data_IF_662660636695
#
_entry.id   IF_662660636695
#
_cell.length_a   1.000
_cell.length_b   1.000
_cell.length_c   1.000
_cell.angle_alpha   90.00
_cell.angle_beta   90.00
_cell.angle_gamma   90.00
#
_symmetry.space_group_name_H-M   'P 1'
#
loop_
_entity.id
_entity.type
_entity.pdbx_description
1 polymer ?
#
# COMPACT_ATOMS: atom_id res chain seq x y z
N UNK A 1 -1.40 -14.90 1.57
CA UNK A 1 -1.05 -14.86 0.21
C UNK A 1 -0.81 -12.79 -0.13
N UNK A 2 0.21 -13.55 -0.92
CA UNK A 2 1.08 -11.84 -1.51
C UNK A 2 1.25 -12.08 -2.99
N UNK A 3 1.60 -10.73 -3.25
CA UNK A 3 1.79 -10.85 -4.86
C UNK A 3 3.33 -9.58 -5.18
N UNK A 4 4.02 -10.76 -6.34
CA UNK A 4 5.40 -9.83 -7.07
C UNK A 4 5.54 -10.10 -8.34
N UNK A 5 6.35 -9.56 -8.92
CA UNK A 5 6.76 -9.96 -9.95
C UNK A 5 7.05 -10.99 -10.98
N UNK A 6 7.86 -11.59 -9.66
CA UNK A 6 8.36 -12.69 -9.74
C UNK A 6 8.47 -13.34 -8.26
N UNK A 7 8.14 -15.20 -7.88
CA UNK A 7 8.84 -15.39 -6.68
C UNK A 7 9.82 -15.85 -6.87
N UNK A 8 10.60 -15.15 -6.27
CA UNK A 8 12.47 -15.15 -6.42
C UNK A 8 13.03 -15.92 -4.93
N UNK A 9 13.95 -16.15 -4.78
CA UNK A 9 14.50 -16.87 -3.45
C UNK A 9 14.01 -15.97 -2.07
N UNK A 10 14.02 -14.29 -2.44
CA UNK A 10 13.15 -13.66 -1.48
C UNK A 10 11.82 -13.92 -1.12
N UNK A 11 10.86 -13.81 -2.37
CA UNK A 11 9.55 -14.40 -2.03
C UNK A 11 9.52 -15.75 -1.65
N UNK A 12 10.36 -16.75 -2.28
CA UNK A 12 10.29 -18.30 -1.33
C UNK A 12 10.49 -18.13 0.33
N UNK A 13 12.04 -17.59 0.52
CA UNK A 13 11.67 -17.13 2.16
C UNK A 13 10.79 -16.24 3.22
N UNK A 14 10.04 -15.58 2.52
CA UNK A 14 9.19 -14.57 2.84
C UNK A 14 8.17 -15.62 3.35
N UNK A 15 7.84 -16.60 2.32
CA UNK A 15 6.58 -18.01 2.33
C UNK A 15 6.88 -18.82 3.31
N UNK A 16 8.74 -19.38 3.34
CA UNK A 16 8.75 -20.20 4.59
C UNK A 16 8.64 -19.42 5.78
N UNK A 17 8.90 -18.42 5.93
CA UNK A 17 9.33 -17.65 7.10
C UNK A 17 7.74 -17.38 7.66
N UNK A 18 7.04 -17.05 6.89
CA UNK A 18 5.70 -16.82 7.49
C UNK A 18 4.86 -18.20 7.74
N UNK A 19 5.23 -19.44 6.79
CA UNK A 19 4.26 -20.38 7.05
C UNK A 19 4.87 -21.44 8.77
N UNK A 20 6.20 -20.83 8.52
CA UNK A 20 6.91 -20.96 9.89
C UNK A 20 5.76 -20.54 11.39
N UNK A 21 5.35 -19.85 11.20
CA UNK A 21 4.27 -19.41 11.92
C UNK A 21 2.71 -20.09 12.10
N UNK A 22 2.89 -21.02 11.66
CA UNK A 22 1.48 -21.84 11.41
C UNK A 22 0.81 -21.49 10.81
N UNK A 23 0.81 -20.50 9.63
CA UNK A 23 -0.52 -20.18 8.96
C UNK A 23 -0.21 -20.83 7.61
N UNK A 24 -1.08 -20.86 6.44
CA UNK A 24 -0.98 -20.99 5.77
C UNK A 24 -0.46 -19.45 4.81
N UNK A 25 0.91 -19.77 3.72
CA UNK A 25 1.32 -18.77 2.66
C UNK A 25 1.29 -18.86 1.73
N UNK A 26 1.27 -18.25 0.30
CA UNK A 26 1.79 -18.60 -0.47
C UNK A 26 2.03 -16.67 -1.74
N UNK A 27 3.07 -17.18 -2.38
CA UNK A 27 3.82 -16.20 -3.29
C UNK A 27 2.80 -16.42 -4.52
N UNK A 28 2.26 -15.34 -5.34
CA UNK A 28 1.70 -15.42 -6.79
C UNK A 28 2.69 -14.57 -7.37
N UNK A 29 3.23 -15.23 -8.79
CA UNK A 29 4.05 -13.63 -9.38
C UNK A 29 2.86 -13.41 -10.74
N UNK A 30 2.58 -12.33 -10.17
CA UNK A 30 1.47 -11.68 -10.98
C UNK A 30 2.37 -9.80 -11.02
N UNK A 31 1.83 -9.04 -12.20
CA UNK A 31 2.01 -7.69 -12.56
C UNK A 31 1.08 -7.28 -12.11
N UNK A 32 1.13 -6.29 -10.62
CA UNK A 32 -0.48 -5.51 -10.40
C UNK A 32 -0.52 -4.18 -11.23
N UNK A 33 0.15 -3.67 -12.08
CA UNK A 33 -0.28 -3.17 -12.98
C UNK A 33 -1.19 -3.84 -14.47
N UNK A 34 -1.18 -4.72 -14.60
CA UNK A 34 -1.92 -5.77 -15.21
C UNK A 34 -2.78 -6.43 -14.72
N UNK A 35 -4.68 -5.45 -15.47
CA UNK A 35 -5.60 -6.16 -14.74
C UNK A 35 -6.33 -7.51 -14.53
N UNK A 36 -5.71 -8.27 -16.52
CA UNK A 36 -6.18 -9.59 -16.55
C UNK A 36 -5.36 -10.40 -15.29
N UNK A 37 -4.08 -10.22 -14.97
CA UNK A 37 -3.21 -10.90 -13.96
C UNK A 37 -3.84 -10.69 -12.58
N UNK A 38 -4.03 -9.62 -12.31
CA UNK A 38 -4.77 -9.41 -10.83
C UNK A 38 -6.36 -9.87 -10.73
N UNK A 39 -6.79 -10.16 -11.81
CA UNK A 39 -8.08 -10.79 -11.30
C UNK A 39 -8.06 -12.18 -11.66
N UNK A 40 -7.13 -12.86 -12.27
CA UNK A 40 -6.75 -14.36 -11.73
C UNK A 40 -6.06 -14.39 -10.78
N UNK A 41 -5.28 -13.69 -10.30
CA UNK A 41 -4.91 -13.85 -8.77
C UNK A 41 -5.63 -14.24 -7.34
N UNK A 42 -6.31 -12.93 -7.86
CA UNK A 42 -7.77 -12.93 -6.58
C UNK A 42 -8.57 -14.14 -6.72
N UNK A 43 -8.59 -14.88 -8.09
CA UNK A 43 -9.54 -16.05 -8.26
C UNK A 43 -8.77 -16.83 -7.51
N UNK A 44 -7.28 -17.32 -7.97
CA UNK A 44 -7.05 -18.20 -7.50
C UNK A 44 -6.80 -18.06 -5.70
N UNK A 45 -6.60 -17.00 -5.14
CA UNK A 45 -6.84 -16.73 -3.74
C UNK A 45 -8.06 -17.14 -3.10
N UNK A 46 -8.96 -17.18 -4.00
CA UNK A 46 -10.04 -17.28 -3.66
C UNK A 46 -10.60 -19.19 -3.16
N UNK A 47 -9.81 -19.44 -4.65
CA UNK A 47 -9.91 -20.96 -4.98
C UNK A 47 -8.99 -21.22 -3.50
N UNK A 48 -8.00 -20.95 -3.07
CA UNK A 48 -7.03 -21.87 -2.82
C UNK A 48 -7.26 -21.47 -1.06
N UNK A 49 -7.75 -20.26 -0.86
CA UNK A 49 -7.83 -19.75 1.02
C UNK A 49 -9.35 -19.66 1.39
N UNK A 50 -10.30 -19.67 0.56
CA UNK A 50 -11.51 -19.68 0.63
C UNK A 50 -12.12 -18.51 1.08
N UNK A 51 -11.86 -17.32 1.02
CA UNK A 51 -11.83 -15.76 1.17
C UNK A 51 -10.64 -15.15 0.93
N UNK A 52 -11.65 -13.78 0.91
CA UNK A 52 -10.39 -12.79 0.31
C UNK A 52 -10.98 -11.32 1.81
N UNK A 53 -10.76 -11.48 2.59
CA UNK A 53 -10.91 -10.54 3.94
C UNK A 53 -10.25 -9.25 4.03
N UNK A 54 -9.41 -9.23 3.57
CA UNK A 54 -8.79 -7.93 3.71
C UNK A 54 -7.36 -7.98 2.17
N UNK A 55 -7.46 -6.20 1.79
CA UNK A 55 -6.60 -6.61 0.46
C UNK A 55 -5.17 -5.01 1.41
N UNK A 56 -3.80 -5.32 1.25
CA UNK A 56 -3.13 -4.68 1.29
C UNK A 56 -2.45 -4.07 -0.15
N UNK A 57 -2.96 -3.53 -0.58
CA UNK A 57 -2.32 -2.41 -1.57
C UNK A 57 -1.12 -1.22 -1.39
N UNK A 58 0.27 -2.83 -1.98
CA UNK A 58 1.40 -1.98 -1.41
C UNK A 58 2.60 -1.70 -2.48
N UNK A 59 2.35 -2.08 -3.77
CA UNK A 59 3.08 -1.71 -4.70
C UNK A 59 3.56 -0.70 -4.69
N UNK A 60 4.39 -0.44 -5.33
CA UNK A 60 4.31 1.06 -5.57
C UNK A 60 6.54 1.38 -6.02
N UNK A 61 6.45 2.22 -6.96
CA UNK A 61 7.78 2.32 -7.20
C UNK A 61 7.30 4.33 -7.31
N UNK A 62 9.13 4.79 -7.26
CA UNK A 62 9.32 6.30 -7.37
C UNK A 62 9.96 6.10 -8.53
N UNK A 63 9.97 7.35 -9.21
CA UNK A 63 10.65 7.74 -10.77
C UNK A 63 11.06 9.21 -10.67
N UNK A 64 11.82 10.12 -9.62
CA UNK A 64 11.59 11.26 -8.94
C UNK A 64 12.52 11.91 -10.66
N UNK A 65 12.03 13.35 -10.65
CA UNK A 65 12.38 14.45 -11.46
C UNK A 65 11.30 15.45 -11.14
N UNK A 66 12.17 17.35 -10.93
CA UNK A 66 11.71 18.09 -11.62
C UNK A 66 10.64 17.91 -12.42
N UNK A 67 9.52 18.51 -12.54
CA UNK A 67 8.14 18.62 -12.93
C UNK A 67 9.02 19.28 -14.61
N UNK A 68 9.61 19.96 -15.34
CA UNK A 68 10.62 20.40 -16.49
C UNK A 68 10.99 19.22 -16.76
N UNK A 69 11.53 18.43 -15.82
CA UNK A 69 12.35 17.41 -17.03
C UNK A 69 11.86 15.76 -16.17
N UNK A 70 10.51 15.95 -15.82
CA UNK A 70 9.72 14.51 -15.60
C UNK A 70 9.43 13.78 -17.13
N UNK A 71 9.62 12.88 -17.68
CA UNK A 71 9.39 12.40 -18.62
C UNK A 71 8.08 12.04 -18.57
N UNK A 72 6.78 11.50 -19.85
CA UNK A 72 6.17 10.60 -19.95
C UNK A 72 5.96 9.41 -19.14
N UNK A 73 7.37 8.93 -19.57
CA UNK A 73 7.74 7.06 -19.54
C UNK A 73 7.62 7.39 -17.47
N UNK A 74 8.41 8.19 -17.00
CA UNK A 74 7.92 7.98 -15.94
C UNK A 74 7.13 8.59 -14.95
N UNK A 75 6.20 9.48 -15.61
CA UNK A 75 4.90 9.48 -15.11
C UNK A 75 3.99 8.49 -15.21
N UNK A 76 4.03 7.49 -16.31
CA UNK A 76 3.25 6.42 -16.63
C UNK A 76 3.78 5.46 -15.99
N UNK A 77 4.63 5.04 -15.74
CA UNK A 77 5.63 4.21 -14.56
C UNK A 77 4.99 4.40 -13.24
N UNK A 78 4.71 5.27 -12.75
CA UNK A 78 4.09 5.38 -11.33
C UNK A 78 2.88 5.88 -11.25
N UNK A 79 2.03 5.88 -12.19
CA UNK A 79 0.81 5.91 -12.25
C UNK A 79 -0.02 4.66 -12.23
N UNK A 80 0.95 3.91 -13.05
CA UNK A 80 0.66 2.43 -13.31
C UNK A 80 0.81 1.38 -12.47
N UNK A 81 2.43 1.91 -11.97
CA UNK A 81 2.47 0.70 -10.77
C UNK A 81 1.68 0.93 -9.51
N UNK A 82 1.69 2.54 -8.85
CA UNK A 82 1.37 2.98 -7.61
C UNK A 82 -0.23 3.41 -7.50
N UNK A 83 -1.14 3.15 -8.53
CA UNK A 83 -2.24 3.51 -8.62
C UNK A 83 -3.42 2.86 -9.25
N UNK A 84 -3.31 2.42 -10.77
CA UNK A 84 -3.46 1.28 -11.44
C UNK A 84 -3.42 -0.07 -11.08
N UNK A 85 -2.23 -0.45 -10.20
CA UNK A 85 -2.35 -1.62 -9.75
C UNK A 85 -3.70 -1.35 -8.51
N UNK A 86 -3.54 -0.56 -7.31
CA UNK A 86 -4.42 -0.60 -6.81
C UNK A 86 -5.81 -0.85 -6.87
N UNK A 87 -6.39 -0.04 -8.08
CA UNK A 87 -7.16 -0.19 -8.63
C UNK A 87 -7.88 -1.09 -8.95
N UNK A 88 -6.60 -1.84 -9.62
CA UNK A 88 -6.83 -3.68 -9.94
C UNK A 88 -7.32 -4.88 -9.39
N UNK A 89 -6.56 -4.34 -7.99
CA UNK A 89 -6.73 -5.30 -7.17
C UNK A 89 -8.19 -5.02 -6.10
N UNK A 90 -8.79 -4.01 -6.17
CA UNK A 90 -9.54 -3.74 -5.43
C UNK A 90 -11.17 -4.03 -6.58
N UNK A 91 -10.63 -3.62 -7.64
CA UNK A 91 -11.66 -3.95 -8.75
C UNK A 91 -11.90 -5.89 -8.34
N UNK A 92 -10.89 -6.48 -8.40
CA UNK A 92 -11.10 -7.94 -8.18
C UNK A 92 -11.49 -8.05 -7.13
N UNK A 93 -11.37 -7.74 -6.23
CA UNK A 93 -11.74 -8.22 -4.71
C UNK A 93 -13.01 -7.34 -4.15
N UNK A 94 -13.39 -6.40 -4.91
CA UNK A 94 -14.94 -6.02 -4.36
C UNK A 94 -16.09 -6.82 -4.38
N UNK A 95 -16.12 -7.74 -5.55
CA UNK A 95 -17.22 -8.42 -5.85
C UNK A 95 -16.87 -9.50 -5.12
N UNK A 96 -15.75 -10.44 -4.33
CA UNK A 96 -16.25 -11.62 -3.29
C UNK A 96 -16.04 -10.68 -1.90
N UNK A 97 -15.49 -9.48 -1.50
CA UNK A 97 -15.91 -8.91 -0.13
C UNK A 97 -17.19 -8.70 -0.18
N UNK A 98 -18.08 -8.01 -1.06
CA UNK A 98 -19.59 -7.70 -0.99
C UNK A 98 -20.21 -8.99 -1.08
N UNK A 99 -19.51 -10.02 -1.38
CA UNK A 99 -20.52 -11.40 -1.05
C UNK A 99 -20.27 -11.74 0.54
N UNK A 100 -19.59 -11.67 0.27
CA UNK A 100 -18.99 -11.68 2.01
C UNK A 100 -19.04 -11.58 3.30
N UNK A 101 -19.97 -9.73 2.63
CA UNK A 101 -20.53 -8.63 3.72
C UNK A 101 -19.50 -8.77 4.27
N UNK A 102 -18.09 -8.43 4.13
CA UNK A 102 -17.42 -8.23 5.25
C UNK A 102 -15.87 -8.25 4.45
N UNK A 103 -15.03 -7.06 4.75
CA UNK A 103 -13.73 -6.65 3.70
C UNK A 103 -13.06 -5.51 4.47
N UNK A 104 -11.69 -5.65 4.98
CA UNK A 104 -11.25 -4.50 4.75
C UNK A 104 -9.70 -4.00 3.63
N UNK A 105 -10.01 -2.97 2.93
CA UNK A 105 -9.01 -2.19 2.21
C UNK A 105 -8.02 -1.53 2.43
N UNK A 106 -6.67 -1.39 2.08
CA UNK A 106 -5.95 -0.61 2.86
C UNK A 106 -4.41 -0.10 2.11
N UNK A 107 -4.68 1.15 1.66
CA UNK A 107 -4.14 1.31 0.34
C UNK A 107 -2.75 2.07 1.14
N UNK A 108 -1.92 1.93 0.85
CA UNK A 108 -0.33 2.32 1.02
C UNK A 108 0.33 3.56 0.29
N UNK A 109 -0.63 4.87 1.07
CA UNK A 109 -0.52 5.60 0.30
C UNK A 109 0.78 6.78 0.44
N UNK A 110 1.27 7.92 1.65
CA UNK A 110 2.17 8.77 1.43
C UNK A 110 1.73 10.11 2.41
N UNK A 111 2.73 10.31 3.23
CA UNK A 111 2.75 11.71 3.64
C UNK A 111 2.81 12.94 1.82
N UNK A 112 3.45 12.36 1.33
CA UNK A 112 3.95 13.30 0.07
C UNK A 112 2.83 12.94 -0.97
N UNK A 113 1.93 12.54 -0.68
CA UNK A 113 0.26 12.28 -1.23
C UNK A 113 -0.71 13.20 -0.45
N UNK A 114 -0.35 13.33 0.83
CA UNK A 114 -1.16 14.55 0.99
C UNK A 114 -0.46 15.81 1.10
N UNK A 115 0.62 16.10 1.37
CA UNK A 115 1.25 17.30 1.14
C UNK A 115 2.15 17.82 0.14
N UNK A 116 2.04 16.94 -0.95
CA UNK A 116 3.29 16.86 -2.48
C UNK A 116 5.00 17.34 -1.78
N UNK A 117 5.48 17.06 -2.91
CA UNK A 117 6.83 17.39 -2.50
C UNK A 117 7.44 17.36 -3.90
N UNK A 118 8.51 18.87 -3.94
CA UNK A 118 9.01 18.85 -5.13
C UNK A 118 10.01 17.51 -5.75
N UNK A 119 10.19 17.54 -7.03
CA UNK A 119 10.27 16.70 -8.27
C UNK A 119 10.09 14.87 -7.88
N UNK A 120 8.28 15.46 -6.57
CA UNK A 120 7.78 14.15 -7.10
C UNK A 120 6.53 13.83 -7.24
N UNK A 121 6.28 14.71 -8.23
CA UNK A 121 4.56 15.19 -8.91
C UNK A 121 4.15 14.11 -9.00
N UNK A 122 4.53 12.59 -10.32
CA UNK A 122 3.89 11.81 -10.65
C UNK A 122 3.53 10.98 -9.22
N UNK A 123 4.59 10.58 -8.12
CA UNK A 123 4.75 9.93 -6.82
C UNK A 123 3.24 10.77 -5.67
N UNK A 124 3.67 11.95 -5.63
CA UNK A 124 2.11 12.80 -5.24
C UNK A 124 0.79 12.17 -5.48
N UNK A 125 0.92 12.41 -7.05
CA UNK A 125 -0.28 12.48 -7.61
C UNK A 125 -0.47 11.36 -7.59
N UNK A 126 -0.15 9.64 -7.69
CA UNK A 126 -0.46 8.64 -7.43
C UNK A 126 -1.13 8.32 -6.37
N UNK A 127 0.38 8.60 -5.23
CA UNK A 127 -0.68 8.55 -3.60
C UNK A 127 -1.91 9.26 -3.32
N UNK A 128 -1.81 10.62 -3.60
CA UNK A 128 -3.11 11.47 -3.67
C UNK A 128 -4.25 10.78 -4.42
N UNK A 129 -4.17 9.77 -5.56
CA UNK A 129 -5.21 8.96 -6.27
C UNK A 129 -5.47 7.77 -4.94
N UNK A 130 -4.71 7.52 -4.28
CA UNK A 130 -4.81 6.15 -4.03
C UNK A 130 -5.75 6.07 -2.35
N UNK A 131 -5.10 7.99 -1.42
CA UNK A 131 -6.20 8.03 -0.63
C UNK A 131 -7.76 8.52 -1.35
N UNK A 132 -8.03 9.36 -2.42
CA UNK A 132 -9.47 9.48 -2.95
C UNK A 132 -10.14 7.89 -3.23
N UNK A 133 -8.97 7.05 -4.07
CA UNK A 133 -9.48 5.57 -4.16
C UNK A 133 -10.26 5.07 -3.35
N UNK A 134 -9.69 4.87 -1.74
CA UNK A 134 -10.10 4.40 -0.48
C UNK A 134 -11.23 5.41 0.29
N UNK A 135 -11.56 6.78 -0.09
CA UNK A 135 -12.68 7.01 0.14
C UNK A 135 -13.88 7.11 -0.81
N UNK A 136 -14.01 6.73 -1.96
CA UNK A 136 -14.87 6.26 -2.97
C UNK A 136 -15.38 5.36 -2.83
N UNK A 137 -14.44 4.21 -2.47
CA UNK A 137 -14.19 2.84 -2.15
C UNK A 137 -15.46 2.56 -1.09
N UNK A 138 -14.81 2.81 0.37
CA UNK A 138 -15.90 3.36 1.08
C UNK A 138 -17.08 3.73 1.19
N UNK A 139 -17.30 4.46 0.57
CA UNK A 139 -18.79 5.15 0.62
C UNK A 139 -19.55 3.88 -0.22
N UNK A 140 -19.03 3.44 -1.57
CA UNK A 140 -19.91 2.72 -2.19
C UNK A 140 -19.98 1.07 -1.85
N UNK A 141 -18.78 0.27 -1.14
CA UNK A 141 -18.77 -0.64 -0.38
C UNK A 141 -18.92 -0.71 0.93
N UNK A 142 -19.15 0.63 2.04
CA UNK A 142 -19.50 0.68 3.11
C UNK A 142 -21.28 0.01 3.75
N UNK A 143 -22.28 0.27 2.83
CA UNK A 143 -22.92 -0.42 2.78
C UNK A 143 -22.91 -2.05 2.41
N UNK A 144 -21.97 -2.38 1.90
CA UNK A 144 -21.99 -4.07 1.84
C UNK A 144 -21.15 -4.78 3.04
N UNK A 145 -20.68 -3.39 3.92
CA UNK A 145 -19.75 -3.91 4.96
C UNK A 145 -18.34 -4.06 4.40
N UNK A 146 -17.90 -3.50 4.01
CA UNK A 146 -16.52 -3.55 3.17
C UNK A 146 -15.72 -1.86 3.53
N UNK A 147 -15.19 -2.00 4.22
CA UNK A 147 -14.20 -0.41 4.85
C UNK A 147 -13.21 -0.82 3.83
N UNK A 148 -12.73 0.68 3.16
CA UNK A 148 -11.45 1.36 2.64
C UNK A 148 -10.59 2.50 3.44
N UNK A 149 -9.19 1.97 3.93
CA UNK A 149 -8.62 2.84 4.65
C UNK A 149 -7.22 3.58 3.71
N UNK A 150 -6.75 4.44 3.81
CA UNK A 150 -4.94 4.55 3.56
C UNK A 150 -4.36 4.79 4.75
N UNK A 151 -2.83 4.35 4.81
CA UNK A 151 -2.10 4.59 5.66
C UNK A 151 -1.22 5.46 5.02
N UNK A 152 -0.88 6.59 5.44
CA UNK A 152 0.26 7.70 4.68
C UNK A 152 1.49 7.57 5.85
N UNK A 153 2.21 6.76 5.09
CA UNK A 153 3.80 7.01 5.78
C UNK A 153 4.79 8.11 5.96
N UNK A 154 5.54 8.54 6.99
CA UNK A 154 6.18 9.18 6.62
C UNK A 154 7.52 9.35 6.05
N UNK A 155 8.66 9.33 6.91
CA UNK A 155 10.23 8.83 6.75
C UNK A 155 9.89 8.21 7.63
N UNK A 156 10.26 6.68 6.81
CA UNK A 156 10.62 5.12 7.40
C UNK A 156 11.81 4.38 7.01
N UNK A 157 12.43 4.26 8.06
CA UNK A 157 13.61 3.54 7.99
C UNK A 157 13.39 2.13 7.13
N UNK A 158 13.62 2.28 5.60
CA UNK A 158 13.94 0.60 4.85
C UNK A 158 14.75 0.93 4.03
N UNK A 159 15.36 -0.35 3.19
CA UNK A 159 16.57 -0.32 2.59
C UNK A 159 16.96 0.56 1.89
N UNK A 160 15.47 0.93 0.91
CA UNK A 160 15.52 2.61 0.32
C UNK A 160 15.96 3.81 0.98
N UNK A 161 15.90 4.23 2.13
CA UNK A 161 15.91 5.70 2.61
C UNK A 161 17.38 5.01 3.51
N UNK A 162 17.69 3.55 3.98
CA UNK A 162 19.30 3.55 4.34
C UNK A 162 20.41 4.07 3.48
N UNK A 163 20.30 4.37 1.79
CA UNK A 163 20.88 4.57 1.02
C UNK A 163 21.46 6.32 0.91
N UNK A 164 20.92 6.48 1.58
CA UNK A 164 20.99 8.10 1.90
C UNK A 164 22.14 8.66 2.85
N UNK A 165 22.94 9.19 3.22
CA UNK A 165 23.82 9.97 3.53
C UNK A 165 23.42 10.47 4.92
N UNK A 166 24.03 10.28 6.21
CA UNK A 166 24.22 9.75 7.31
C UNK A 166 23.27 11.74 7.79
N UNK A 167 24.38 12.54 7.01
CA UNK A 167 23.41 14.09 7.18
C UNK A 167 22.39 14.26 6.70
N UNK A 168 21.86 13.85 5.70
CA UNK A 168 20.49 13.69 5.10
C UNK A 168 19.42 13.28 6.31
N UNK A 169 19.61 11.86 6.50
CA UNK A 169 19.14 11.38 7.57
C UNK A 169 19.11 11.59 8.36
N UNK A 170 19.64 12.72 8.93
CA UNK A 170 19.54 12.96 10.73
C UNK A 170 18.91 14.97 10.33
N UNK A 171 19.27 15.08 9.22
CA UNK A 171 18.25 16.62 8.63
C UNK A 171 17.12 16.12 8.88
N UNK A 172 16.17 14.77 8.19
CA UNK A 172 14.68 14.46 8.07
C UNK A 172 14.40 14.58 9.58
N UNK A 173 15.17 13.26 10.30
CA UNK A 173 14.71 13.32 11.86
C UNK A 173 14.68 13.83 12.60
N UNK A 174 15.43 15.51 11.97
CA UNK A 174 15.25 16.40 13.23
C UNK A 174 14.31 17.09 13.37
N UNK A 175 13.72 17.14 12.03
CA UNK A 175 12.29 17.38 11.52
C UNK A 175 11.11 17.11 12.20
N UNK A 176 11.32 15.52 12.77
CA UNK A 176 9.92 14.40 13.01
C UNK A 176 9.99 14.96 14.64
N UNK A 177 8.86 15.20 14.92
CA UNK A 177 8.74 15.68 16.70
C UNK A 177 9.18 14.01 17.43
N UNK A 178 9.05 13.46 17.04
CA UNK A 178 9.70 11.94 17.48
C UNK A 178 10.72 11.99 17.71
N UNK A 179 11.73 12.61 17.09
CA UNK A 179 13.14 12.60 17.18
C UNK A 179 13.82 11.36 16.39
N UNK A 180 12.99 10.65 15.63
CA UNK A 180 13.31 9.09 15.27
C UNK A 180 12.59 8.71 13.69
N UNK A 181 13.20 8.43 12.47
CA UNK A 181 12.58 7.68 11.38
C UNK A 181 11.11 5.76 11.94
N UNK A 182 10.52 6.25 11.71
CA UNK A 182 9.45 5.44 11.32
C UNK A 182 10.27 4.21 11.16
N UNK A 183 10.03 3.34 11.46
CA UNK A 183 9.84 1.32 11.19
C UNK A 183 9.34 0.92 10.52
N UNK A 184 9.45 -0.22 9.65
CA UNK A 184 8.39 -1.33 8.48
C UNK A 184 7.49 -1.82 9.82
N UNK A 185 7.80 -1.75 10.87
CA UNK A 185 6.87 -2.43 12.36
C UNK A 185 5.71 -1.54 12.71
N UNK A 186 6.13 0.06 12.61
CA UNK A 186 5.10 1.30 13.24
C UNK A 186 4.00 0.76 12.09
N UNK A 187 4.80 0.65 10.50
CA UNK A 187 3.38 0.77 9.66
C UNK A 187 2.46 -0.91 9.82
N UNK A 188 3.67 -1.73 10.12
CA UNK A 188 2.63 -3.08 9.92
C UNK A 188 1.54 -3.64 11.28
N UNK A 189 2.13 -2.47 12.28
CA UNK A 189 0.77 -2.49 13.12
C UNK A 189 -0.16 -1.58 12.93
N UNK A 190 0.11 -0.38 12.15
CA UNK A 190 -0.91 0.43 11.33
C UNK A 190 -2.07 -0.58 11.05
N UNK A 191 -1.53 -1.28 9.38
CA UNK A 191 -2.27 -1.94 8.97
C UNK A 191 -3.00 -3.01 9.48
N UNK A 192 -2.19 -3.53 10.76
CA UNK A 192 -2.91 -4.65 11.32
C UNK A 192 -4.07 -3.79 12.37
N UNK A 193 -3.94 -3.00 12.29
CA UNK A 193 -4.94 -2.40 13.18
C UNK A 193 -6.10 -2.18 12.20
N UNK A 194 -5.93 -1.56 11.44
CA UNK A 194 -6.99 -1.25 9.72
C UNK A 194 -7.45 -2.63 9.52
N UNK A 195 -6.83 -3.53 9.33
CA UNK A 195 -7.16 -5.34 9.31
C UNK A 195 -8.06 -5.69 10.33
N UNK A 196 -8.23 -5.29 11.61
CA UNK A 196 -8.33 -6.37 12.52
C UNK A 196 -10.44 -5.58 12.46
N UNK A 197 -10.65 -6.44 13.13
CA UNK A 197 -12.09 -5.47 14.28
C UNK A 197 -12.35 -4.20 14.90
N UNK A 198 -11.03 -4.74 15.51
CA UNK A 198 -10.41 -2.65 16.59
C UNK A 198 -10.55 -1.73 15.33
N UNK A 199 -10.65 -1.40 13.87
CA UNK A 199 -10.79 -0.72 13.34
C UNK A 199 -12.54 -0.63 12.92
N UNK A 200 -13.48 -1.57 13.24
CA UNK A 200 -14.67 -1.56 12.40
C UNK A 200 -15.63 -0.75 12.10
N UNK A 201 -15.60 0.21 12.64
CA UNK A 201 -16.08 1.54 13.16
C UNK A 201 -14.81 3.12 11.93
N UNK A 202 -13.84 2.89 11.32
CA UNK A 202 -12.89 3.53 11.01
C UNK A 202 -12.98 3.15 9.15
N UNK A 203 -13.13 4.12 8.52
CA UNK A 203 -13.75 4.15 7.11
C UNK A 203 -13.82 4.98 6.12
N UNK A 204 -12.83 5.05 5.26
CA UNK A 204 -12.42 6.19 4.58
C UNK A 204 -11.59 7.55 5.12
N UNK A 205 -10.65 6.47 6.02
CA UNK A 205 -10.12 7.85 6.63
C UNK A 205 -8.52 7.46 5.67
N UNK A 206 -7.48 8.60 6.32
CA UNK A 206 -6.04 8.59 5.99
C UNK A 206 -5.54 8.49 7.25
N UNK A 207 -4.76 7.53 7.79
CA UNK A 207 -3.75 7.75 9.00
C UNK A 207 -2.88 7.81 8.03
N UNK A 208 -1.73 9.28 9.27
CA UNK A 208 -0.52 9.51 8.71
C UNK A 208 0.61 8.81 10.02
N UNK A 209 1.29 8.19 9.49
CA UNK A 209 2.50 7.24 10.69
C UNK A 209 3.65 7.69 9.87
N UNK A 210 3.91 9.03 10.40
CA UNK A 210 4.98 9.63 10.09
C UNK A 210 5.64 10.82 11.41
N UNK A 211 5.51 10.16 12.71
CA UNK A 211 6.02 10.92 13.70
C UNK A 211 5.65 12.14 14.49
N UNK A 212 4.15 13.19 13.66
CA UNK A 212 4.10 14.32 13.53
C UNK A 212 5.27 15.04 12.75
N UNK A 213 5.52 14.84 11.60
CA UNK A 213 6.52 15.49 10.63
C UNK A 213 5.27 16.48 9.82
N UNK A 214 4.25 15.71 9.45
CA UNK A 214 3.21 16.80 8.96
C UNK A 214 2.09 16.90 9.72
N UNK A 215 2.35 17.96 10.55
CA UNK A 215 0.88 18.38 11.46
C UNK A 215 0.57 19.95 10.71
#
# INVERSE_FOLDING_TARGET
>A
AFTDLVIDENGKATEAEISALGVKCKGYASNAADFAQSEEVVKQVKEEFGSVDILVNNAGITKDGLMLRMSEAQWDAVIGVNLKSAFNFIHACVPVMMRQRNGSIINMASVVGVHGNAGQANYAASKAGMIALAKSVAQEMGPKGVRANAIAPGFIDTAMTQQLSEEIRKEWTSKIPLRRGGTTEDIANTALYLASDLSSYVSGQVIQVDGGMNM
#
